data_IF_570367027435
#
_entry.id   IF_570367027435
#
_cell.length_a   1.000
_cell.length_b   1.000
_cell.length_c   1.000
_cell.angle_alpha   90.00
_cell.angle_beta   90.00
_cell.angle_gamma   90.00
#
_symmetry.space_group_name_H-M   'P 1'
#
loop_
_entity.id
_entity.type
_entity.pdbx_description
1 polymer ?
#
# COMPACT_ATOMS: atom_id res chain seq x y z
N UNK A 1 -6.20 -2.84 -9.78
CA UNK A 1 -5.83 -2.55 -8.43
C UNK A 1 -5.98 -3.74 -7.56
N UNK A 2 -6.68 -4.37 -7.49
CA UNK A 2 -7.04 -5.60 -6.68
C UNK A 2 -5.96 -6.61 -7.41
N UNK A 3 -5.82 -6.66 -8.75
CA UNK A 3 -4.31 -7.48 -8.65
C UNK A 3 -2.95 -7.14 -8.42
N UNK A 4 -2.69 -6.00 -8.28
CA UNK A 4 -1.64 -5.25 -7.41
C UNK A 4 -1.52 -5.70 -5.83
N UNK A 5 -2.95 -5.09 -5.80
CA UNK A 5 -2.49 -5.62 -4.23
C UNK A 5 -2.47 -6.92 -3.83
N UNK A 6 -2.90 -7.81 -4.22
CA UNK A 6 -3.30 -9.46 -4.42
C UNK A 6 -1.50 -9.69 -4.49
N UNK A 7 -1.46 -9.77 -5.41
CA UNK A 7 0.31 -9.50 -5.83
C UNK A 7 1.37 -9.10 -5.27
N UNK A 8 1.31 -7.99 -4.16
CA UNK A 8 2.23 -7.29 -3.24
C UNK A 8 1.69 -8.42 -1.79
N UNK A 9 0.94 -8.90 -1.67
CA UNK A 9 0.46 -9.67 -0.53
C UNK A 9 0.74 -11.24 -0.77
N UNK A 10 1.00 -11.55 -2.05
CA UNK A 10 1.51 -13.01 -2.37
C UNK A 10 3.65 -12.71 -2.15
N UNK A 11 4.05 -11.52 -2.66
CA UNK A 11 5.21 -11.38 -2.45
C UNK A 11 5.76 -11.13 -0.88
N UNK A 12 4.80 -10.54 -0.14
CA UNK A 12 4.88 -10.93 1.33
C UNK A 12 5.26 -12.08 1.63
N UNK A 13 3.86 -12.99 1.55
CA UNK A 13 4.27 -14.41 2.24
C UNK A 13 5.24 -15.20 1.58
N UNK A 14 5.44 -15.02 0.12
CA UNK A 14 7.09 -15.39 -0.67
C UNK A 14 8.17 -14.76 0.43
N UNK A 15 8.36 -13.91 1.24
CA UNK A 15 9.45 -13.89 1.82
C UNK A 15 9.97 -12.60 0.88
N UNK A 16 9.63 -11.94 0.31
CA UNK A 16 10.72 -11.18 -0.79
C UNK A 16 11.49 -9.97 -0.67
N UNK A 17 12.22 -10.01 -1.17
CA UNK A 17 13.38 -8.55 -0.77
C UNK A 17 12.58 -7.76 -0.44
N UNK A 18 13.21 -7.06 0.76
CA UNK A 18 12.56 -5.63 1.73
C UNK A 18 12.45 -4.91 0.36
N UNK A 19 13.62 -4.45 -0.01
CA UNK A 19 13.39 -3.39 -1.45
C UNK A 19 12.56 -3.37 -2.16
N UNK A 20 12.52 -4.83 -2.54
CA UNK A 20 10.75 -5.01 -3.79
C UNK A 20 9.85 -4.57 -3.13
N UNK A 21 9.65 -5.14 -1.98
CA UNK A 21 8.01 -4.79 -1.34
C UNK A 21 8.27 -3.76 -0.80
N UNK A 22 9.13 -2.46 -0.72
CA UNK A 22 9.31 -1.22 -0.31
C UNK A 22 8.76 -0.36 -1.56
N UNK A 23 9.10 -0.72 -2.84
CA UNK A 23 8.69 -0.45 -3.70
C UNK A 23 7.54 -0.46 -4.47
N UNK A 24 7.11 -1.47 -4.15
CA UNK A 24 5.39 -2.15 -4.31
C UNK A 24 5.14 -1.33 -3.15
N UNK A 25 5.08 -1.34 -1.87
CA UNK A 25 4.06 -0.72 -0.85
C UNK A 25 4.19 1.01 -1.12
N UNK A 26 5.51 1.38 -1.64
CA UNK A 26 5.31 2.75 -2.80
C UNK A 26 4.17 3.23 -3.08
N UNK A 27 4.39 2.18 -4.20
CA UNK A 27 3.49 2.14 -5.89
C UNK A 27 2.24 2.21 -5.13
N UNK A 28 1.57 0.79 -4.45
CA UNK A 28 0.61 0.80 -4.09
C UNK A 28 0.08 2.28 -3.11
N UNK A 29 0.60 2.59 -2.45
CA UNK A 29 0.76 3.63 -1.38
C UNK A 29 -0.46 5.00 -2.42
N UNK A 30 0.42 5.59 -3.36
CA UNK A 30 0.19 6.65 -4.38
C UNK A 30 -1.52 6.24 -5.08
N UNK A 31 -1.40 4.99 -5.46
CA UNK A 31 -2.59 5.17 -5.98
C UNK A 31 -3.90 4.82 -5.23
N UNK A 32 -3.97 4.19 -3.82
CA UNK A 32 -5.00 4.12 -2.94
C UNK A 32 -4.95 5.68 -2.45
N UNK A 33 -3.86 6.43 -2.54
CA UNK A 33 -3.65 7.70 -1.90
C UNK A 33 -3.48 8.11 -0.79
N UNK A 34 -2.83 7.18 0.09
CA UNK A 34 -2.56 6.83 1.69
C UNK A 34 -1.19 7.76 1.58
N UNK A 35 -1.40 8.89 1.76
CA UNK A 35 -0.07 10.05 1.64
C UNK A 35 0.84 9.57 2.74
N UNK A 36 0.50 9.32 4.10
CA UNK A 36 1.09 8.92 5.44
C UNK A 36 2.19 7.48 4.92
N UNK A 37 1.42 6.60 4.31
CA UNK A 37 2.29 5.44 3.38
C UNK A 37 3.37 6.06 2.58
N UNK A 38 2.44 6.90 1.95
CA UNK A 38 3.55 6.98 0.48
C UNK A 38 5.01 7.88 0.67
N UNK A 39 4.70 9.29 2.21
CA UNK A 39 5.60 10.26 2.37
C UNK A 39 6.48 8.77 3.20
N UNK A 40 6.50 8.15 4.20
CA UNK A 40 6.60 7.07 4.67
C UNK A 40 7.86 5.97 4.11
N UNK A 41 7.45 5.16 3.21
CA UNK A 41 7.94 4.50 2.18
C UNK A 41 8.84 5.55 0.99
N UNK A 42 8.75 6.77 0.75
CA UNK A 42 9.70 7.57 0.27
C UNK A 42 10.71 7.96 1.01
N UNK A 43 10.72 8.33 2.35
CA UNK A 43 11.61 8.08 3.46
C UNK A 43 12.72 7.19 4.03
N UNK A 44 12.02 5.73 3.46
CA UNK A 44 12.75 4.41 3.65
C UNK A 44 13.64 4.07 2.63
N UNK A 45 12.92 4.52 1.15
CA UNK A 45 13.82 4.75 0.49
C UNK A 45 14.63 5.70 -0.16
N UNK A 46 14.57 6.98 0.12
CA UNK A 46 15.27 8.12 -0.22
C UNK A 46 16.27 8.51 1.09
N UNK A 47 15.92 8.01 2.36
CA UNK A 47 16.81 8.73 3.36
C UNK A 47 15.82 9.86 4.28
N UNK A 48 15.74 9.82 5.26
CA UNK A 48 14.80 11.04 6.01
C UNK A 48 15.89 12.30 5.81
N UNK A 49 14.99 13.27 5.83
CA UNK A 49 15.62 14.55 5.57
C UNK A 49 16.33 15.73 6.74
N UNK A 50 15.42 14.89 7.44
CA UNK A 50 16.37 15.52 8.87
C UNK A 50 15.58 14.89 10.27
N UNK A 51 16.26 14.50 11.69
CA UNK A 51 16.33 14.15 12.51
C UNK A 51 15.07 14.05 13.49
N UNK A 52 14.01 15.02 12.88
CA UNK A 52 12.48 14.80 13.60
C UNK A 52 11.65 14.13 12.60
N UNK A 53 11.86 13.97 11.57
CA UNK A 53 11.26 12.77 10.48
C UNK A 53 11.57 11.29 10.77
N UNK A 54 12.29 11.04 11.75
CA UNK A 54 13.12 10.37 11.76
C UNK A 54 11.90 8.65 12.93
N UNK A 55 11.59 7.74 12.38
CA UNK A 55 10.54 7.45 13.29
C UNK A 55 11.60 6.45 14.44
N UNK A 56 10.65 6.02 15.37
CA UNK A 56 11.30 5.80 16.89
C UNK A 56 12.14 4.65 16.85
N UNK A 57 12.00 3.55 15.61
CA UNK A 57 12.70 2.16 15.42
C UNK A 57 13.91 2.70 14.88
N UNK A 58 14.33 4.29 14.15
CA UNK A 58 15.59 4.18 13.77
C UNK A 58 15.94 5.64 14.78
N UNK A 59 15.95 5.43 16.24
CA UNK A 59 16.65 6.15 16.61
C UNK A 59 17.35 4.55 17.65
N UNK A 60 18.17 4.38 17.35
CA UNK A 60 19.36 3.19 18.29
C UNK A 60 19.95 3.90 19.68
N UNK A 61 20.21 2.95 20.33
CA UNK A 61 21.11 3.28 21.37
C UNK A 61 22.92 3.38 21.18
N UNK A 62 23.48 4.76 21.25
CA UNK A 62 25.29 4.29 21.24
C UNK A 62 26.14 4.21 22.41
N UNK A 63 27.06 4.15 22.17
CA UNK A 63 28.34 4.07 22.72
C UNK A 63 29.45 5.64 22.43
N UNK A 64 29.19 6.09 23.26
CA UNK A 64 30.15 7.50 23.45
C UNK A 64 31.51 7.34 23.29
N UNK A 65 32.71 7.37 22.11
CA UNK A 65 33.94 6.91 22.64
C UNK A 65 34.36 7.79 21.68
N UNK A 66 35.99 7.93 21.73
CA UNK A 66 37.30 8.87 21.25
C UNK A 66 38.29 8.23 21.19
N UNK A 67 38.87 8.46 19.75
CA UNK A 67 39.98 8.03 19.45
C UNK A 67 41.27 9.48 19.38
N UNK A 68 42.01 9.06 20.33
CA UNK A 68 43.61 9.81 20.22
C UNK A 68 44.75 8.87 19.29
N UNK A 69 45.18 9.70 19.58
CA UNK A 69 46.71 9.18 18.84
C UNK A 69 47.25 7.93 18.83
N UNK A 70 47.54 7.53 19.78
CA UNK A 70 47.45 6.02 20.42
C UNK A 70 46.72 5.14 20.76
N UNK A 71 45.58 5.41 20.92
CA UNK A 71 44.51 4.41 21.20
C UNK A 71 42.78 5.07 20.45
N UNK A 72 42.15 3.98 19.97
CA UNK A 72 41.41 3.90 19.81
C UNK A 72 40.01 3.37 20.48
N UNK A 73 39.07 4.07 19.59
CA UNK A 73 37.72 3.64 21.00
C UNK A 73 37.38 3.52 22.53
N UNK A 74 38.24 4.69 22.73
CA UNK A 74 38.24 5.15 24.32
C UNK A 74 37.13 5.28 24.89
N UNK A 75 36.33 5.11 26.01
CA UNK A 75 34.84 5.43 26.50
C UNK A 75 35.02 6.36 27.00
N UNK A 76 34.01 7.35 26.48
CA UNK A 76 33.93 8.43 26.96
C UNK A 76 32.33 8.77 27.64
N UNK A 77 32.67 9.46 29.38
CA UNK A 77 31.71 9.70 29.82
C UNK A 77 30.68 11.37 29.33
N UNK A 78 29.71 10.93 28.76
CA UNK A 78 28.79 12.42 28.02
C UNK A 78 28.79 13.10 29.07
N UNK A 79 29.24 14.65 28.72
CA UNK A 79 29.10 16.14 29.33
C UNK A 79 27.92 16.04 29.48
N UNK A 80 27.30 16.67 31.14
CA UNK A 80 26.65 17.52 30.92
C UNK A 80 25.89 18.37 30.61
N UNK A 81 24.60 17.48 30.18
CA UNK A 81 23.74 18.63 28.98
C UNK A 81 23.41 18.28 27.59
N UNK A 82 24.15 17.25 27.48
CA UNK A 82 24.62 16.63 26.26
C UNK A 82 24.07 15.16 25.65
N UNK A 83 22.87 15.02 26.80
CA UNK A 83 22.36 13.07 26.69
C UNK A 83 21.57 12.70 25.29
N UNK A 84 21.23 13.78 24.57
CA UNK A 84 21.15 13.31 23.15
C UNK A 84 22.35 12.46 22.64
N UNK A 85 23.09 12.87 23.26
CA UNK A 85 24.34 11.89 22.18
C UNK A 85 24.36 10.67 22.56
N UNK A 86 23.56 9.94 23.51
CA UNK A 86 23.28 8.26 23.71
C UNK A 86 22.61 8.05 22.72
N UNK A 87 21.91 9.09 22.21
CA UNK A 87 21.22 7.93 21.09
C UNK A 87 21.79 8.43 19.38
N UNK A 88 21.71 7.62 18.26
CA UNK A 88 22.05 8.10 16.65
C UNK A 88 20.81 7.95 16.00
N UNK A 89 19.83 9.34 15.32
CA UNK A 89 19.38 9.06 14.51
C UNK A 89 19.51 8.81 12.87
N UNK A 90 19.32 7.14 12.76
CA UNK A 90 19.52 7.06 11.45
C UNK A 90 18.89 7.33 10.16
N UNK A 91 19.30 8.22 9.39
CA UNK A 91 18.52 9.05 8.47
C UNK A 91 18.45 8.40 7.16
N UNK A 92 19.70 7.42 6.79
CA UNK A 92 20.31 7.01 5.77
C UNK A 92 19.00 5.91 5.10
N UNK A 93 19.09 5.95 3.81
CA UNK A 93 17.71 4.85 2.91
C UNK A 93 18.07 3.68 3.52
N UNK A 94 17.12 2.66 3.34
CA UNK A 94 17.29 0.95 4.15
C UNK A 94 18.63 0.36 3.10
N UNK A 95 18.53 0.78 1.97
CA UNK A 95 19.46 0.10 1.16
C UNK A 95 20.47 0.09 1.27
N UNK A 96 20.68 1.09 2.48
CA UNK A 96 22.37 1.45 2.58
C UNK A 96 22.92 0.98 3.88
N UNK A 97 21.69 0.19 4.68
CA UNK A 97 21.68 -0.28 5.92
C UNK A 97 21.74 -1.86 5.37
N UNK A 98 20.85 -2.15 4.64
CA UNK A 98 20.94 -3.50 4.03
C UNK A 98 22.50 -4.23 3.58
N UNK A 99 23.02 -2.74 2.51
CA UNK A 99 24.71 -3.28 2.61
C UNK A 99 25.59 -3.41 3.83
N UNK A 100 25.21 -2.57 4.59
CA UNK A 100 26.19 -2.95 5.88
C UNK A 100 25.70 -3.77 6.87
N UNK A 101 24.48 -4.34 7.01
CA UNK A 101 24.40 -5.84 7.93
C UNK A 101 24.71 -6.86 7.41
N UNK A 102 25.33 -6.61 5.69
CA UNK A 102 25.39 -8.06 4.96
C UNK A 102 26.65 -8.26 5.18
N UNK A 103 27.47 -7.13 5.66
CA UNK A 103 28.91 -7.11 5.88
C UNK A 103 29.20 -7.82 7.28
N UNK A 104 29.52 -9.40 7.12
CA UNK A 104 29.94 -9.91 8.07
C UNK A 104 31.37 -9.73 9.13
N UNK A 105 31.70 -8.91 8.48
CA UNK A 105 33.22 -8.08 9.14
C UNK A 105 33.37 -7.41 10.38
N UNK A 106 32.04 -6.70 10.21
CA UNK A 106 31.68 -5.43 10.86
C UNK A 106 30.57 -6.13 12.06
N UNK A 107 31.29 -6.14 13.27
CA UNK A 107 30.18 -6.38 13.96
C UNK A 107 29.81 -4.92 15.15
N UNK A 108 30.59 -3.75 14.65
CA UNK A 108 29.97 -2.46 15.13
C UNK A 108 30.09 -1.05 13.59
N UNK A 109 29.22 -0.42 14.26
CA UNK A 109 29.21 0.89 13.07
C UNK A 109 29.70 2.21 13.96
N UNK A 110 30.76 3.07 13.04
CA UNK A 110 30.67 4.02 13.97
C UNK A 110 30.04 5.45 13.39
N UNK A 111 29.59 6.09 13.89
CA UNK A 111 29.27 7.09 13.03
C UNK A 111 29.95 8.66 13.64
N UNK A 112 30.51 9.21 12.24
CA UNK A 112 31.04 10.40 12.81
C UNK A 112 30.80 11.62 13.52
N UNK A 113 31.54 12.76 14.41
CA UNK A 113 30.76 14.16 14.26
C UNK A 113 31.10 15.03 13.04
N UNK A 114 30.11 15.99 12.83
CA UNK A 114 30.97 17.24 12.28
C UNK A 114 32.44 17.18 13.21
N UNK A 115 32.91 18.45 12.03
CA UNK A 115 34.09 18.76 13.09
C UNK A 115 33.67 20.16 13.84
N UNK A 116 32.73 20.62 13.99
CA UNK A 116 32.73 21.55 14.32
C UNK A 116 32.22 21.25 16.02
N UNK A 117 31.13 20.02 16.54
CA UNK A 117 30.67 19.79 17.37
C UNK A 117 32.25 18.88 17.91
N UNK A 118 32.65 17.97 17.17
CA UNK A 118 34.47 17.57 17.56
C UNK A 118 35.06 18.49 18.23
N UNK A 119 35.22 19.71 17.87
CA UNK A 119 35.83 20.75 18.41
C UNK A 119 35.50 21.22 19.56
N UNK A 120 34.36 21.44 19.84
CA UNK A 120 33.10 21.40 20.99
C UNK A 120 33.20 20.37 22.10
N UNK A 121 33.08 19.43 21.75
CA UNK A 121 33.55 18.44 22.73
C UNK A 121 34.92 18.42 23.11
N UNK A 122 36.15 18.47 22.27
CA UNK A 122 37.61 18.46 23.02
C UNK A 122 37.40 19.48 24.10
N UNK A 123 36.91 21.41 23.66
CA UNK A 123 37.10 21.91 24.57
C UNK A 123 36.46 21.77 25.86
N UNK A 124 34.86 20.50 26.05
CA UNK A 124 34.29 20.29 27.11
C UNK A 124 35.34 19.46 27.80
N UNK A 125 36.28 19.11 27.24
CA UNK A 125 37.00 17.60 28.07
C UNK A 125 38.38 18.30 28.57
N UNK A 126 38.51 19.69 28.21
CA UNK A 126 39.97 20.20 28.57
C UNK A 126 41.14 19.14 27.72
N UNK A 127 40.87 18.76 26.35
CA UNK A 127 41.81 17.87 25.76
C UNK A 127 42.34 18.94 24.39
N UNK A 128 43.46 18.94 24.32
CA UNK A 128 44.44 19.30 22.84
C UNK A 128 43.83 18.50 21.76
N UNK A 129 43.59 18.71 20.79
CA UNK A 129 42.97 19.03 19.33
C UNK A 129 43.20 17.19 19.22
N UNK A 130 43.55 16.61 19.87
CA UNK A 130 43.97 15.45 19.25
C UNK A 130 42.97 13.96 19.65
N UNK A 131 42.09 14.41 20.30
CA UNK A 131 41.07 13.30 20.37
C UNK A 131 39.92 13.47 19.38
N UNK A 132 39.18 12.41 18.83
CA UNK A 132 38.32 12.46 17.92
C UNK A 132 36.68 11.75 18.20
N UNK A 133 35.96 12.25 19.00
CA UNK A 133 35.15 11.97 19.31
C UNK A 133 33.95 11.45 18.39
N UNK A 134 33.05 9.79 18.37
CA UNK A 134 32.25 9.26 17.62
C UNK A 134 31.04 8.44 18.66
N UNK A 135 30.38 8.37 17.77
CA UNK A 135 29.00 7.43 17.72
C UNK A 135 29.44 6.17 17.64
N UNK A 136 28.93 4.71 18.58
CA UNK A 136 29.45 2.96 18.21
C UNK A 136 28.03 2.93 18.01
N UNK A 137 27.35 1.94 16.91
CA UNK A 137 26.43 0.85 17.76
C UNK A 137 27.03 -0.51 17.58
N UNK A 138 26.39 -1.65 17.99
CA UNK A 138 25.88 -2.84 17.60
C UNK A 138 25.44 -2.66 16.06
N UNK A 139 25.80 -3.52 14.87
CA UNK A 139 25.23 -3.62 13.56
C UNK A 139 24.12 -4.28 13.74
N UNK A 140 23.54 -5.31 14.86
CA UNK A 140 22.40 -5.87 15.47
C UNK A 140 20.96 -4.73 15.70
N UNK A 141 21.38 -3.81 15.75
CA UNK A 141 20.76 -2.37 16.02
C UNK A 141 20.23 -2.10 14.77
N UNK A 142 21.03 -1.86 13.66
CA UNK A 142 20.39 -1.87 11.60
C UNK A 142 19.71 -3.25 11.69
N UNK A 143 19.80 -3.96 12.09
CA UNK A 143 19.26 -5.44 11.79
C UNK A 143 17.78 -5.69 12.30
N UNK A 144 17.46 -4.37 13.48
CA UNK A 144 16.80 -4.44 14.15
C UNK A 144 15.76 -3.59 13.50
N UNK A 145 16.07 -2.53 13.04
CA UNK A 145 15.27 -1.31 12.12
C UNK A 145 14.80 -1.96 11.11
N UNK A 146 15.96 -2.88 9.94
CA UNK A 146 15.12 -3.47 9.02
C UNK A 146 14.28 -4.36 9.07
N UNK A 147 13.90 -5.11 10.20
CA UNK A 147 13.25 -6.22 11.13
C UNK A 147 11.76 -5.26 11.02
N UNK A 148 11.55 -3.69 11.88
CA UNK A 148 10.83 -2.93 12.18
C UNK A 148 9.75 -2.10 10.84
N UNK A 149 10.75 -2.32 9.73
CA UNK A 149 10.36 -1.70 8.97
C UNK A 149 9.59 -2.63 7.75
N UNK A 150 10.46 -4.07 7.63
CA UNK A 150 9.20 -5.37 7.51
C UNK A 150 7.87 -5.51 8.03
N UNK A 151 7.93 -5.49 9.36
CA UNK A 151 6.61 -5.64 10.00
C UNK A 151 5.95 -4.47 9.73
N UNK A 152 6.16 -3.39 9.74
CA UNK A 152 5.54 -2.35 9.19
C UNK A 152 4.43 -2.52 7.90
N UNK A 153 5.40 -2.91 6.90
CA UNK A 153 4.85 -3.39 5.38
C UNK A 153 3.91 -4.61 5.68
N UNK A 154 4.32 -5.88 6.31
CA UNK A 154 3.73 -6.77 6.26
C UNK A 154 2.09 -5.97 6.98
N UNK A 155 2.34 -5.79 8.19
CA UNK A 155 1.40 -5.15 8.90
C UNK A 155 0.31 -4.36 7.74
N UNK A 156 0.95 -3.33 7.01
CA UNK A 156 0.01 -2.68 6.35
C UNK A 156 -0.68 -3.18 5.06
N UNK A 157 0.33 -4.44 4.50
CA UNK A 157 -0.01 -4.64 3.31
C UNK A 157 -1.11 -5.45 3.92
N UNK A 158 -1.14 -6.47 4.80
CA UNK A 158 -2.47 -7.24 5.45
C UNK A 158 -3.41 -6.99 5.61
N UNK A 159 -3.43 -5.60 6.13
CA UNK A 159 -4.55 -4.60 6.25
C UNK A 159 -5.22 -4.28 4.73
N UNK A 160 -4.64 -4.13 3.83
CA UNK A 160 -4.94 -3.98 2.50
C UNK A 160 -6.62 -4.75 2.17
N UNK A 161 -7.68 -3.99 2.33
CA UNK A 161 -8.34 -4.73 1.32
C UNK A 161 -8.68 -4.77 -0.25
N UNK A 162 -8.66 -5.60 -0.70
CA UNK A 162 -8.75 -5.69 -2.44
C UNK A 162 -9.54 -5.01 -2.45
N UNK A 163 -10.06 -3.68 -2.97
CA UNK A 163 -11.00 -3.33 -3.67
C UNK A 163 -12.42 -4.44 -4.40
N UNK A 164 -13.14 -4.64 -3.06
CA UNK A 164 -14.49 -5.64 -3.56
C UNK A 164 -15.30 -4.54 -2.63
N UNK A 165 -15.92 -4.16 -3.71
CA UNK A 165 -17.39 -3.24 -3.91
C UNK A 165 -16.25 -1.90 -3.57
N UNK A 166 -16.69 -0.87 -4.18
CA UNK A 166 -17.59 0.30 -4.20
C UNK A 166 -18.77 -0.50 -4.85
N UNK A 167 -20.21 -0.09 -4.35
CA UNK A 167 -21.32 -0.38 -4.49
C UNK A 167 -21.49 -0.08 -5.91
N UNK A 168 -21.73 -1.20 -6.81
CA UNK A 168 -23.14 -2.24 -6.62
C UNK A 168 -23.88 -0.83 -6.51
N UNK A 169 -24.45 -0.17 -7.26
CA UNK A 169 -25.66 0.95 -7.15
C UNK A 169 -26.53 0.20 -6.70
N UNK A 170 -27.01 -0.21 -5.56
CA UNK A 170 -28.32 -0.47 -5.26
C UNK A 170 -28.99 0.83 -4.53
N UNK A 171 -28.92 1.75 -5.10
CA UNK A 171 -30.22 2.57 -5.05
C UNK A 171 -31.40 3.13 -6.11
N UNK A 172 -32.52 2.18 -5.28
CA UNK A 172 -33.65 2.06 -6.09
C UNK A 172 -34.02 1.33 -7.43
N UNK A 173 -33.05 0.76 -8.15
CA UNK A 173 -34.00 -0.51 -9.41
C UNK A 173 -34.84 -0.65 -8.19
N UNK A 174 -35.80 -0.90 -8.43
CA UNK A 174 -37.04 -2.24 -8.26
C UNK A 174 -36.41 -3.28 -9.06
N UNK A 175 -36.63 -4.51 -7.77
CA UNK A 175 -36.29 -5.16 -8.77
C UNK A 175 -36.98 -6.04 -10.02
N UNK A 176 -36.45 -5.93 -11.69
CA UNK A 176 -37.40 -6.10 -12.37
C UNK A 176 -36.87 -7.34 -12.77
N UNK A 177 -38.28 -8.21 -12.31
CA UNK A 177 -38.41 -9.60 -12.52
C UNK A 177 -38.38 -9.66 -14.26
N UNK A 178 -37.25 -10.05 -14.62
CA UNK A 178 -37.27 -10.96 -15.78
C UNK A 178 -37.88 -12.15 -15.83
N UNK A 179 -39.23 -12.01 -15.81
CA UNK A 179 -40.37 -13.32 -16.30
C UNK A 179 -39.32 -14.07 -17.44
N UNK A 180 -38.30 -14.80 -17.47
CA UNK A 180 -37.70 -15.58 -18.81
C UNK A 180 -39.39 -16.98 -18.58
N UNK A 181 -40.20 -16.90 -20.08
CA UNK A 181 -41.19 -18.19 -19.90
C UNK A 181 -39.82 -18.91 -20.88
N UNK A 182 -39.72 -19.94 -20.82
CA UNK A 182 -39.57 -20.62 -21.93
C UNK A 182 -40.19 -21.67 -22.50
N UNK A 183 -40.81 -21.47 -23.25
CA UNK A 183 -42.12 -22.16 -23.83
C UNK A 183 -41.64 -23.70 -24.51
N UNK A 184 -41.34 -24.62 -24.19
CA UNK A 184 -40.91 -25.78 -24.64
C UNK A 184 -42.50 -26.72 -25.53
N UNK A 185 -42.47 -26.62 -26.69
CA UNK A 185 -43.73 -27.57 -27.21
C UNK A 185 -44.59 -27.18 -28.32
N UNK A 186 -45.38 -27.59 -28.79
CA UNK A 186 -46.10 -27.32 -29.72
C UNK A 186 -46.99 -26.52 -29.68
N UNK A 187 -47.13 -25.29 -29.94
CA UNK A 187 -47.69 -24.00 -29.40
C UNK A 187 -48.91 -23.54 -30.71
N UNK A 188 -49.49 -24.64 -31.06
CA UNK A 188 -50.91 -24.61 -32.00
C UNK A 188 -51.97 -24.04 -30.98
N UNK A 189 -52.67 -23.15 -31.13
CA UNK A 189 -53.80 -22.71 -30.79
C UNK A 189 -53.89 -21.57 -29.77
N UNK A 190 -52.84 -21.50 -29.15
CA UNK A 190 -51.96 -20.67 -27.85
C UNK A 190 -52.33 -19.24 -28.08
N UNK A 191 -52.40 -18.34 -26.96
CA UNK A 191 -52.70 -17.02 -27.29
C UNK A 191 -51.70 -16.61 -25.78
N UNK A 192 -50.53 -15.97 -26.22
CA UNK A 192 -49.54 -15.37 -25.00
C UNK A 192 -49.46 -13.62 -25.05
N UNK A 193 -49.59 -13.70 -23.99
CA UNK A 193 -49.71 -12.20 -23.76
C UNK A 193 -48.52 -11.54 -22.56
N UNK A 194 -47.64 -10.70 -22.40
CA UNK A 194 -46.70 -10.60 -21.45
C UNK A 194 -46.77 -8.47 -21.23
N UNK A 195 -46.76 -7.87 -19.94
CA UNK A 195 -46.53 -6.88 -19.64
C UNK A 195 -47.99 -5.82 -20.21
N UNK A 196 -49.58 -6.11 -20.02
CA UNK A 196 -50.11 -5.53 -20.45
C UNK A 196 -51.45 -5.12 -19.60
N UNK A 197 -51.83 -4.27 -19.34
CA UNK A 197 -52.73 -3.61 -18.31
C UNK A 197 -54.20 -4.04 -18.72
N UNK A 198 -54.90 -4.05 -20.08
CA UNK A 198 -55.86 -3.66 -20.64
C UNK A 198 -55.94 -4.27 -22.24
N UNK A 199 -55.89 -5.55 -22.69
CA UNK A 199 -55.87 -5.65 -24.07
C UNK A 199 -56.88 -7.09 -24.45
N UNK A 200 -57.77 -6.75 -25.51
CA UNK A 200 -58.65 -7.72 -25.89
C UNK A 200 -57.93 -8.35 -27.47
N UNK A 201 -57.73 -9.12 -26.86
CA UNK A 201 -56.87 -10.34 -28.09
C UNK A 201 -58.03 -11.21 -28.90
N UNK A 202 -58.55 -10.80 -30.30
CA UNK A 202 -59.82 -11.87 -30.48
C UNK A 202 -59.29 -12.18 -31.62
N UNK A 203 -58.83 -14.05 -31.64
CA UNK A 203 -58.65 -14.84 -32.33
C UNK A 203 -59.51 -14.68 -34.04
N UNK A 204 -59.38 -14.15 -34.96
CA UNK A 204 -60.08 -14.14 -36.16
C UNK A 204 -60.08 -15.76 -36.84
N UNK A 205 -60.78 -16.43 -36.99
CA UNK A 205 -60.33 -17.58 -37.80
C UNK A 205 -60.53 -17.68 -39.01
N UNK A 206 -60.04 -18.33 -39.69
CA UNK A 206 -59.94 -18.64 -41.20
C UNK A 206 -61.42 -17.78 -42.22
N UNK A 207 -62.75 -18.32 -41.20
CA UNK A 207 -64.16 -17.96 -41.69
C UNK A 207 -64.09 -16.36 -41.59
N UNK A 208 -63.48 -16.14 -40.61
CA UNK A 208 -64.18 -14.93 -40.43
C UNK A 208 -63.30 -13.94 -40.95
N UNK A 209 -61.73 -14.22 -41.28
CA UNK A 209 -61.18 -13.26 -42.94
C UNK A 209 -62.08 -13.30 -43.94
N UNK A 210 -62.36 -14.98 -44.30
CA UNK A 210 -62.85 -15.01 -45.74
C UNK A 210 -64.42 -14.35 -45.60
N UNK A 211 -64.94 -14.05 -44.36
CA UNK A 211 -66.07 -13.20 -44.52
C UNK A 211 -66.35 -11.79 -44.85
N UNK A 212 -65.13 -11.21 -43.87
CA UNK A 212 -64.77 -9.47 -43.85
C UNK A 212 -64.12 -9.17 -45.54
N UNK A 213 -62.99 -10.61 -46.30
CA UNK A 213 -63.33 -9.96 -47.55
C UNK A 213 -64.03 -9.70 -48.73
N UNK A 214 -64.61 -10.67 -48.66
CA UNK A 214 -66.10 -10.88 -49.53
C UNK A 214 -66.92 -9.91 -49.29
N UNK A 215 -66.87 -9.17 -48.05
CA UNK A 215 -67.82 -7.85 -47.16
C UNK A 215 -67.19 -6.85 -48.14
N UNK A 216 -65.95 -6.59 -47.67
CA UNK A 216 -65.35 -5.74 -48.63
C UNK A 216 -65.49 -5.60 -50.03
N UNK A 217 -65.29 -6.67 -51.01
CA UNK A 217 -65.67 -6.74 -52.47
C UNK A 217 -66.66 -6.34 -52.46
N UNK A 218 -67.64 -6.94 -52.01
CA UNK A 218 -69.35 -6.19 -52.46
C UNK A 218 -69.56 -4.61 -52.48
N UNK A 219 -69.01 -4.45 -51.23
CA UNK A 219 -69.05 -3.05 -50.54
C UNK A 219 -68.18 -2.10 -51.92
N UNK A 220 -67.64 -2.63 -52.19
CA UNK A 220 -66.69 -1.66 -53.39
C UNK A 220 -67.51 -1.47 -55.06
N UNK A 221 -68.16 -3.19 -54.96
CA UNK A 221 -68.84 -3.36 -56.56
C UNK A 221 -69.99 -2.77 -56.81
N UNK A 222 -70.79 -2.42 -55.48
CA UNK A 222 -72.13 -1.26 -55.12
C UNK A 222 -72.19 -0.11 -55.29
N UNK A 223 -71.32 0.77 -55.36
CA UNK A 223 -71.23 2.13 -54.75
C UNK A 223 -71.64 2.77 -56.44
#
# INVERSE_FOLDING_TARGET
>A
MTTSIRKFQQDILDDSNLSHLLNEAYAISIKIKDKKMENWCHYELSGYPNTDSVPKYRKISVRFVADGEFRKNIPAEIPDGYQFLNYHSVTNPISSLLKLTQQKEHQVVSFEFTSELNRKLCELYNQTSDFTFKQQASVSQLVDIESAVKEKIVNWGMHLEPELKKDIDVKDEKPQMINNYNILGNIQNSQIQQGNTNSKQKRSSIKDLIGNLFGSLFGHLFK
#
